data_IF_473699568685
#
_entry.id   IF_473699568685
#
_cell.length_a   1.000
_cell.length_b   1.000
_cell.length_c   1.000
_cell.angle_alpha   90.00
_cell.angle_beta   90.00
_cell.angle_gamma   90.00
#
_symmetry.space_group_name_H-M   'P 1'
#
loop_
_entity.id
_entity.type
_entity.pdbx_description
1 polymer ?
#
# COMPACT_ATOMS: atom_id res chain seq x y z
N UNK A 1 42.69 -19.70 40.43
CA UNK A 1 42.49 -17.83 40.00
C UNK A 1 41.82 -17.42 39.34
N UNK A 2 40.67 -15.79 39.18
CA UNK A 2 39.98 -15.53 38.85
C UNK A 2 40.24 -15.34 37.22
N UNK A 3 39.46 -15.98 36.33
CA UNK A 3 39.61 -15.50 34.54
C UNK A 3 40.45 -13.97 34.68
N UNK A 4 39.66 -13.29 35.03
CA UNK A 4 40.19 -11.80 35.55
C UNK A 4 41.52 -11.40 35.79
N UNK A 5 42.02 -12.21 36.77
CA UNK A 5 43.57 -11.88 36.89
C UNK A 5 44.24 -12.42 35.58
N UNK A 6 44.11 -13.95 35.44
CA UNK A 6 44.72 -14.03 34.39
C UNK A 6 44.72 -13.71 33.61
N UNK A 7 43.82 -13.23 32.59
CA UNK A 7 43.66 -12.20 31.53
C UNK A 7 44.37 -10.91 31.43
N UNK A 8 44.27 -10.28 32.81
CA UNK A 8 45.26 -9.30 33.16
C UNK A 8 46.70 -9.62 32.84
N UNK A 9 46.96 -10.74 33.84
CA UNK A 9 48.19 -11.27 33.72
C UNK A 9 49.43 -11.29 32.28
N UNK A 10 48.28 -11.85 31.56
CA UNK A 10 48.42 -12.16 29.97
C UNK A 10 48.34 -10.93 29.08
N UNK A 11 47.18 -9.91 29.48
CA UNK A 11 47.27 -8.80 28.58
C UNK A 11 48.53 -7.89 28.80
N UNK A 12 49.12 -7.92 30.55
CA UNK A 12 50.42 -7.50 30.47
C UNK A 12 51.37 -7.79 30.42
N UNK A 13 51.94 -8.93 30.55
CA UNK A 13 52.98 -9.94 30.17
C UNK A 13 53.47 -9.84 28.61
N UNK A 14 52.36 -9.99 27.81
CA UNK A 14 52.76 -10.07 26.53
C UNK A 14 52.27 -9.03 25.46
N UNK A 15 51.46 -8.10 25.94
CA UNK A 15 51.22 -7.04 24.87
C UNK A 15 51.91 -5.84 25.02
N UNK A 16 52.21 -4.65 24.23
CA UNK A 16 52.85 -3.75 24.64
C UNK A 16 51.45 -2.57 24.69
N UNK A 17 52.11 -1.39 25.54
CA UNK A 17 50.69 -0.60 25.46
C UNK A 17 50.38 -0.15 24.11
N UNK A 18 50.88 0.23 22.72
CA UNK A 18 50.47 0.15 21.40
C UNK A 18 49.94 -0.95 20.94
N UNK A 19 50.16 -2.21 21.19
CA UNK A 19 49.12 -3.39 20.80
C UNK A 19 48.37 -3.60 21.44
N UNK A 20 47.88 -3.34 22.32
CA UNK A 20 46.52 -3.00 23.80
C UNK A 20 45.59 -1.86 22.81
N UNK A 21 46.25 -0.91 22.19
CA UNK A 21 45.69 0.00 21.59
C UNK A 21 45.18 -0.31 20.31
N UNK A 22 45.92 -1.35 19.59
CA UNK A 22 45.84 -2.04 17.82
C UNK A 22 44.55 -2.78 18.16
N UNK A 23 44.14 -3.38 19.58
CA UNK A 23 43.94 -4.73 19.90
C UNK A 23 41.83 -4.40 20.15
N UNK A 24 42.50 -2.76 20.97
CA UNK A 24 40.97 -2.44 21.12
C UNK A 24 40.23 -1.69 19.80
N UNK A 25 40.82 -1.14 18.48
CA UNK A 25 40.43 -1.08 17.55
C UNK A 25 40.11 -2.10 16.55
N UNK A 26 40.51 -3.19 16.41
CA UNK A 26 40.27 -4.01 15.88
C UNK A 26 38.82 -4.88 16.41
N UNK A 27 38.40 -4.69 17.72
CA UNK A 27 37.37 -4.83 19.04
C UNK A 27 36.67 -3.96 18.71
N UNK A 28 36.85 -2.88 17.49
CA UNK A 28 35.41 -1.82 17.33
C UNK A 28 35.64 -0.69 18.53
N UNK A 29 36.64 -0.93 19.60
CA UNK A 29 36.38 0.35 20.51
C UNK A 29 37.48 1.01 20.21
N UNK A 30 37.35 2.50 21.18
CA UNK A 30 38.18 3.74 21.15
C UNK A 30 38.59 3.57 22.51
N UNK A 31 40.44 3.54 22.04
CA UNK A 31 41.36 3.53 22.94
C UNK A 31 41.27 4.41 23.97
N UNK A 32 40.59 5.79 23.60
CA UNK A 32 40.79 6.51 24.49
C UNK A 32 39.54 7.19 25.23
N UNK A 33 38.60 6.28 25.16
CA UNK A 33 37.48 5.85 26.10
C UNK A 33 38.15 4.68 27.65
N UNK A 34 38.72 4.51 27.33
CA UNK A 34 39.59 3.71 28.15
C UNK A 34 40.72 4.15 29.40
N UNK A 35 41.47 4.85 28.42
CA UNK A 35 42.19 5.61 28.93
C UNK A 35 43.38 7.04 28.33
N UNK A 36 43.44 7.96 28.79
CA UNK A 36 44.25 8.97 28.22
C UNK A 36 45.25 8.38 27.48
N UNK A 37 45.69 9.38 26.72
CA UNK A 37 46.92 8.85 25.80
C UNK A 37 48.24 8.35 26.45
N UNK A 38 48.92 9.10 27.70
CA UNK A 38 49.74 8.96 28.07
C UNK A 38 49.61 7.75 29.87
N UNK A 39 48.46 7.66 29.46
CA UNK A 39 48.02 6.26 30.78
C UNK A 39 49.46 5.25 30.58
N UNK A 40 49.62 4.55 31.36
CA UNK A 40 50.63 3.49 31.29
C UNK A 40 50.07 2.41 31.21
N UNK A 41 51.02 1.09 30.90
CA UNK A 41 50.52 -0.07 30.19
C UNK A 41 49.13 -0.52 31.02
N UNK A 42 49.88 -0.46 32.49
CA UNK A 42 49.33 -1.59 33.69
C UNK A 42 47.63 -1.10 33.54
N UNK A 43 47.65 0.58 33.95
CA UNK A 43 46.38 0.75 34.56
C UNK A 43 45.25 0.41 32.57
N UNK A 44 45.66 0.84 31.61
CA UNK A 44 44.89 0.86 30.53
C UNK A 44 44.96 -0.88 30.14
N UNK A 45 45.70 -2.07 30.56
CA UNK A 45 45.17 -3.40 30.70
C UNK A 45 44.03 -3.84 31.77
N UNK A 46 44.21 -3.15 32.73
CA UNK A 46 42.77 -3.03 33.84
C UNK A 46 41.90 -2.48 33.14
N UNK A 47 41.42 -1.30 32.93
CA UNK A 47 40.10 -0.67 32.35
C UNK A 47 39.95 -1.90 31.26
N UNK A 48 40.57 -2.09 29.84
CA UNK A 48 40.15 -2.79 28.82
C UNK A 48 39.67 -4.26 30.00
N UNK A 49 40.17 -5.02 30.56
CA UNK A 49 39.79 -6.20 31.47
C UNK A 49 38.85 -6.04 31.80
N UNK A 50 38.48 -4.78 32.63
CA UNK A 50 37.49 -4.10 33.67
C UNK A 50 35.64 -4.21 33.10
N UNK A 51 36.02 -3.16 31.19
CA UNK A 51 35.24 -3.27 30.78
C UNK A 51 34.22 -4.36 29.93
N UNK A 52 35.44 -5.15 29.11
CA UNK A 52 35.03 -6.29 28.79
C UNK A 52 34.23 -7.30 29.56
N UNK A 53 34.87 -7.28 31.30
CA UNK A 53 34.15 -7.76 32.18
C UNK A 53 32.84 -7.54 32.43
N UNK A 54 32.13 -5.92 32.64
CA UNK A 54 31.26 -5.67 32.95
C UNK A 54 30.36 -5.60 31.97
N UNK A 55 30.65 -5.66 30.48
CA UNK A 55 29.69 -6.40 29.53
C UNK A 55 29.49 -7.79 28.79
N UNK A 56 30.23 -8.46 30.30
CA UNK A 56 30.26 -10.02 29.65
C UNK A 56 30.76 -10.75 28.33
N UNK A 57 31.72 -9.48 28.01
CA UNK A 57 32.13 -10.13 26.62
C UNK A 57 34.28 -10.42 26.92
N UNK A 58 34.67 -10.83 28.05
CA UNK A 58 35.50 -11.57 27.99
C UNK A 58 36.27 -12.34 26.85
N UNK A 59 35.37 -13.95 26.66
CA UNK A 59 35.51 -14.17 25.50
C UNK A 59 35.76 -13.53 24.36
N UNK A 60 35.65 -12.21 23.77
CA UNK A 60 36.05 -11.76 22.68
C UNK A 60 37.08 -11.08 23.32
N UNK A 61 37.14 -10.54 24.15
CA UNK A 61 38.95 -10.07 24.12
C UNK A 61 39.77 -10.99 24.54
N UNK A 62 39.62 -12.02 24.75
CA UNK A 62 40.57 -13.30 24.96
C UNK A 62 40.63 -13.79 23.15
N UNK A 63 39.47 -13.85 22.31
CA UNK A 63 39.44 -13.99 20.70
C UNK A 63 40.62 -13.00 20.42
N UNK A 64 40.09 -11.69 20.73
CA UNK A 64 40.97 -10.68 19.76
C UNK A 64 42.67 -10.63 20.29
N UNK A 65 42.76 -11.47 21.46
CA UNK A 65 44.15 -11.49 21.81
C UNK A 65 44.95 -12.64 21.13
N UNK A 66 43.85 -14.22 21.14
CA UNK A 66 44.14 -14.88 20.10
C UNK A 66 44.76 -14.73 18.91
N UNK A 67 43.82 -13.64 17.92
CA UNK A 67 44.30 -13.38 17.08
C UNK A 67 45.40 -12.36 17.05
N UNK A 68 45.62 -11.30 17.65
CA UNK A 68 46.74 -10.91 17.49
C UNK A 68 47.96 -11.27 17.67
N UNK A 69 48.00 -12.28 18.74
CA UNK A 69 49.09 -13.29 18.70
C UNK A 69 48.78 -14.79 19.20
N UNK A 70 48.99 -15.67 17.67
CA UNK A 70 48.36 -17.12 17.96
C UNK A 70 49.04 -17.73 18.42
N UNK A 71 50.41 -17.71 18.99
CA UNK A 71 51.56 -18.57 20.09
C UNK A 71 50.55 -18.64 21.25
N UNK A 72 49.81 -17.22 22.16
CA UNK A 72 48.69 -17.20 23.50
C UNK A 72 47.50 -18.34 23.14
N UNK A 73 47.55 -18.61 21.96
CA UNK A 73 45.78 -19.28 21.80
C UNK A 73 45.79 -20.36 22.83
N UNK A 74 46.45 -21.04 23.01
CA UNK A 74 46.09 -22.58 24.01
C UNK A 74 46.37 -21.38 25.37
N UNK A 75 46.99 -20.87 25.79
CA UNK A 75 46.98 -20.17 27.35
C UNK A 75 45.61 -19.30 27.18
N UNK A 76 45.29 -19.11 26.33
CA UNK A 76 43.55 -18.19 26.72
C UNK A 76 42.70 -19.16 26.47
N UNK A 77 42.55 -20.56 25.35
CA UNK A 77 41.47 -21.20 25.79
C UNK A 77 41.61 -22.06 26.92
N UNK A 78 42.62 -22.22 27.84
CA UNK A 78 42.39 -22.30 29.67
C UNK A 78 41.85 -21.45 30.38
N UNK A 79 41.88 -20.50 30.05
CA UNK A 79 41.43 -19.29 30.75
C UNK A 79 39.92 -18.75 30.58
N UNK A 80 39.47 -18.80 28.94
CA UNK A 80 37.63 -19.11 29.00
C UNK A 80 37.24 -20.11 28.70
N UNK A 81 36.33 -20.60 29.91
CA UNK A 81 35.77 -21.44 29.96
C UNK A 81 34.70 -21.70 28.45
N UNK A 82 34.86 -23.23 28.29
CA UNK A 82 34.50 -23.62 26.53
C UNK A 82 32.97 -23.41 26.55
N UNK A 83 32.18 -23.40 27.90
CA UNK A 83 30.64 -23.17 28.07
C UNK A 83 30.50 -21.69 27.66
N UNK A 84 31.29 -20.81 26.96
CA UNK A 84 30.73 -19.67 26.58
C UNK A 84 30.85 -19.64 25.31
N UNK A 85 31.64 -20.51 24.28
CA UNK A 85 31.77 -20.36 23.21
C UNK A 85 31.64 -21.26 21.68
N UNK A 86 30.50 -21.16 21.99
CA UNK A 86 29.34 -20.99 20.87
C UNK A 86 27.82 -20.71 20.85
N UNK A 87 28.07 -19.81 20.69
CA UNK A 87 26.37 -18.88 20.62
C UNK A 87 27.08 -17.00 20.01
N UNK A 88 27.68 -16.35 19.95
CA UNK A 88 27.86 -15.27 19.37
C UNK A 88 28.74 -14.99 17.97
N UNK A 89 28.28 -14.14 16.92
CA UNK A 89 28.91 -13.65 15.65
C UNK A 89 29.22 -14.69 14.88
N UNK A 90 28.13 -15.76 14.10
CA UNK A 90 28.29 -15.40 12.85
C UNK A 90 26.53 -15.02 12.48
N UNK A 91 26.69 -14.02 12.62
CA UNK A 91 25.60 -12.71 12.10
C UNK A 91 25.49 -13.41 10.56
N UNK A 92 25.36 -14.43 10.21
CA UNK A 92 24.94 -15.00 8.84
C UNK A 92 23.59 -14.26 8.83
N UNK A 93 22.90 -13.90 8.20
CA UNK A 93 21.83 -13.15 7.66
C UNK A 93 21.07 -13.93 7.48
N UNK A 94 20.75 -15.16 8.54
CA UNK A 94 19.83 -16.30 8.65
C UNK A 94 18.49 -15.65 9.03
N UNK A 95 17.75 -14.72 7.88
CA UNK A 95 16.10 -14.23 8.44
C UNK A 95 15.66 -15.36 8.52
N UNK A 96 15.31 -15.45 10.04
CA UNK A 96 14.56 -17.00 10.73
C UNK A 96 13.49 -17.21 9.68
N UNK A 97 13.53 -18.36 9.42
CA UNK A 97 12.45 -18.95 7.92
C UNK A 97 10.77 -18.62 8.20
N UNK A 98 10.33 -18.42 9.37
CA UNK A 98 9.15 -17.63 9.71
C UNK A 98 8.98 -16.30 9.28
N UNK A 99 9.76 -15.64 9.10
CA UNK A 99 9.75 -13.98 9.00
C UNK A 99 9.67 -13.85 7.80
N UNK A 100 10.24 -15.13 6.64
CA UNK A 100 10.12 -14.87 5.19
C UNK A 100 8.54 -15.24 4.95
N UNK A 101 8.36 -16.14 5.44
CA UNK A 101 6.59 -16.78 5.61
C UNK A 101 5.73 -15.47 5.72
N UNK A 102 5.60 -14.60 7.13
CA UNK A 102 5.37 -13.36 7.34
C UNK A 102 5.06 -12.82 6.50
N UNK A 103 6.35 -12.05 5.67
CA UNK A 103 6.53 -11.27 4.70
C UNK A 103 5.56 -11.76 3.27
N UNK A 104 5.80 -12.95 2.55
CA UNK A 104 4.84 -13.32 1.94
C UNK A 104 3.23 -13.41 2.06
N UNK A 105 2.88 -13.74 2.84
CA UNK A 105 1.58 -13.76 3.28
C UNK A 105 1.35 -12.27 3.12
N UNK A 106 1.69 -11.45 3.66
CA UNK A 106 1.40 -9.86 3.76
C UNK A 106 1.65 -9.31 2.64
N UNK A 107 2.86 -9.89 1.95
CA UNK A 107 2.09 -8.94 0.34
C UNK A 107 1.24 -9.98 0.04
N UNK A 108 1.14 -11.27 -0.12
CA UNK A 108 0.13 -11.74 -0.96
C UNK A 108 -1.21 -11.33 -0.64
N UNK A 109 -1.46 -10.90 0.86
CA UNK A 109 -3.11 -9.92 0.95
C UNK A 109 -3.02 -8.70 0.54
N UNK A 110 -1.51 -8.30 0.66
CA UNK A 110 -1.76 -6.44 -0.24
C UNK A 110 -2.46 -6.72 -1.59
N UNK A 111 -1.70 -7.49 -2.23
CA UNK A 111 -1.89 -8.06 -3.89
C UNK A 111 -3.53 -8.58 -4.15
N UNK A 112 -3.98 -9.39 -2.90
CA UNK A 112 -5.40 -10.09 -2.97
C UNK A 112 -6.55 -8.77 -2.78
N UNK A 113 -6.08 -7.53 -2.11
CA UNK A 113 -6.72 -6.30 -1.81
C UNK A 113 -6.60 -5.42 -3.20
N UNK A 114 -5.10 -5.54 -3.36
CA UNK A 114 -5.58 -4.33 -4.88
C UNK A 114 -5.90 -4.94 -5.92
N UNK A 115 -6.18 -6.43 -5.97
CA UNK A 115 -6.70 -7.20 -7.58
C UNK A 115 -8.55 -7.13 -7.34
N UNK A 116 -8.70 -7.24 -5.85
CA UNK A 116 -10.18 -7.13 -5.42
C UNK A 116 -10.94 -5.40 -5.49
N UNK A 117 -9.79 -4.74 -5.55
CA UNK A 117 -9.81 -2.78 -5.84
C UNK A 117 -9.97 -2.70 -7.28
N UNK A 118 -8.91 -3.82 -8.15
CA UNK A 118 -9.37 -3.38 -9.60
C UNK A 118 -9.93 -3.92 -9.90
N UNK A 119 -10.94 -5.10 -9.87
CA UNK A 119 -11.65 -5.71 -10.59
C UNK A 119 -13.03 -5.03 -10.08
N UNK A 120 -13.32 -4.48 -9.28
CA UNK A 120 -14.33 -3.32 -8.49
C UNK A 120 -14.31 -2.10 -9.48
N UNK A 121 -13.16 -1.79 -9.53
CA UNK A 121 -12.99 -0.43 -10.59
C UNK A 121 -13.13 -0.59 -12.02
N UNK A 122 -12.73 -2.06 -12.48
CA UNK A 122 -12.56 -2.28 -13.75
C UNK A 122 -14.24 -3.13 -14.02
N UNK A 123 -14.61 -3.41 -13.28
CA UNK A 123 -15.78 -3.84 -13.48
C UNK A 123 -17.24 -3.32 -13.00
N UNK A 124 -16.86 -2.03 -12.42
CA UNK A 124 -18.07 -1.34 -11.58
C UNK A 124 -18.56 -0.67 -12.91
N UNK A 125 -20.18 -0.47 -12.96
CA UNK A 125 -21.08 -0.34 -14.67
C UNK A 125 -20.08 1.24 -14.69
N UNK A 126 -19.60 1.07 -15.86
CA UNK A 126 -19.54 2.61 -16.33
C UNK A 126 -20.73 3.08 -17.31
N UNK A 127 -21.24 4.17 -16.12
CA UNK A 127 -22.06 4.96 -17.06
C UNK A 127 -23.70 5.48 -16.20
N UNK A 128 -22.93 5.73 -14.96
CA UNK A 128 -24.23 6.35 -14.39
C UNK A 128 -24.14 7.62 -15.26
N UNK A 129 -23.68 8.59 -15.80
CA UNK A 129 -23.87 9.58 -16.30
C UNK A 129 -25.31 9.88 -17.30
N UNK A 130 -26.18 10.64 -16.85
CA UNK A 130 -27.44 10.70 -17.28
C UNK A 130 -27.18 10.84 -18.97
N UNK A 131 -27.83 10.43 -19.80
CA UNK A 131 -28.62 10.81 -21.02
C UNK A 131 -29.05 11.73 -21.47
N UNK A 132 -29.68 12.09 -22.46
CA UNK A 132 -30.53 12.68 -22.98
C UNK A 132 -31.65 12.32 -23.94
N UNK A 133 -32.95 11.96 -23.96
CA UNK A 133 -33.89 11.60 -24.99
C UNK A 133 -34.63 12.80 -25.72
N UNK A 134 -34.22 12.59 -26.97
CA UNK A 134 -34.78 14.01 -27.67
C UNK A 134 -35.97 13.14 -28.38
N UNK A 135 -37.20 13.90 -27.94
CA UNK A 135 -38.46 13.42 -28.72
C UNK A 135 -38.72 14.73 -30.05
N UNK A 136 -39.02 14.35 -31.18
CA UNK A 136 -39.63 15.09 -31.85
C UNK A 136 -41.26 14.63 -32.59
N UNK A 137 -41.85 15.63 -32.53
CA UNK A 137 -43.25 15.80 -32.40
C UNK A 137 -43.55 16.52 -33.69
N UNK A 138 -44.47 15.90 -34.56
CA UNK A 138 -44.86 16.31 -36.15
C UNK A 138 -46.30 16.23 -36.06
N UNK A 139 -47.05 17.03 -37.08
CA UNK A 139 -48.57 16.45 -37.34
C UNK A 139 -48.75 15.68 -38.52
N UNK A 140 -48.87 14.33 -37.56
CA UNK A 140 -49.49 13.19 -38.98
C UNK A 140 -50.00 13.44 -40.55
N UNK A 141 -50.67 14.49 -40.89
CA UNK A 141 -51.50 15.05 -41.70
C UNK A 141 -50.37 15.86 -42.24
N UNK A 142 -50.20 17.15 -41.87
CA UNK A 142 -49.09 18.22 -42.20
C UNK A 142 -47.31 18.15 -42.35
N UNK A 143 -47.18 17.15 -41.75
CA UNK A 143 -45.34 16.84 -41.22
C UNK A 143 -44.92 17.95 -40.90
N UNK A 144 -45.75 19.51 -40.10
CA UNK A 144 -45.35 20.18 -39.79
C UNK A 144 -45.11 19.99 -38.30
N UNK A 145 -44.00 20.74 -37.53
CA UNK A 145 -43.48 20.59 -36.02
C UNK A 145 -44.90 21.12 -35.61
N UNK A 146 -45.01 20.13 -34.04
CA UNK A 146 -46.08 20.40 -32.99
C UNK A 146 -45.51 21.32 -32.27
N UNK A 147 -45.24 22.40 -31.82
CA UNK A 147 -44.99 23.61 -31.13
C UNK A 147 -46.20 23.00 -29.54
N UNK A 148 -44.93 23.41 -28.03
CA UNK A 148 -45.98 23.16 -26.91
C UNK A 148 -46.89 22.35 -26.91
N UNK A 149 -46.47 20.95 -27.31
CA UNK A 149 -46.89 19.64 -26.97
C UNK A 149 -46.51 19.14 -25.43
N UNK A 150 -46.87 19.25 -24.70
CA UNK A 150 -46.59 18.30 -22.87
C UNK A 150 -46.42 16.32 -23.68
N UNK A 151 -44.96 16.89 -23.35
CA UNK A 151 -44.05 15.39 -23.32
C UNK A 151 -44.12 14.74 -22.09
N UNK A 152 -44.90 13.86 -21.46
CA UNK A 152 -44.82 13.00 -20.38
C UNK A 152 -44.03 11.97 -20.54
N UNK A 153 -42.42 11.05 -19.58
CA UNK A 153 -42.35 10.41 -19.41
C UNK A 153 -42.08 9.50 -18.03
N UNK A 154 -43.01 8.77 -18.08
CA UNK A 154 -43.08 8.05 -17.01
C UNK A 154 -42.40 6.58 -16.25
N UNK A 155 -41.21 6.89 -15.62
CA UNK A 155 -40.72 5.83 -15.05
C UNK A 155 -41.05 4.99 -13.46
N UNK A 156 -40.95 3.69 -13.71
CA UNK A 156 -41.22 2.93 -12.49
C UNK A 156 -40.26 3.35 -11.48
N UNK A 157 -41.28 3.79 -10.26
CA UNK A 157 -40.48 4.53 -8.91
C UNK A 157 -39.89 5.89 -8.79
N UNK A 158 -40.71 6.52 -9.74
CA UNK A 158 -40.00 7.96 -10.13
C UNK A 158 -40.96 8.43 -10.21
N UNK A 159 -40.79 10.35 -9.71
CA UNK A 159 -41.75 11.25 -10.29
C UNK A 159 -41.79 11.11 -11.91
N UNK A 160 -42.95 11.49 -12.34
CA UNK A 160 -43.56 11.74 -14.12
C UNK A 160 -42.29 13.02 -14.14
N UNK A 161 -41.75 13.27 -15.62
CA UNK A 161 -40.41 14.10 -16.35
C UNK A 161 -41.71 14.63 -16.87
N UNK A 162 -41.92 16.18 -17.08
CA UNK A 162 -43.04 17.06 -17.93
C UNK A 162 -41.87 17.63 -18.99
N UNK A 163 -41.98 17.84 -19.86
CA UNK A 163 -41.34 18.52 -20.94
C UNK A 163 -42.24 19.29 -22.18
N UNK A 164 -42.15 20.44 -22.39
CA UNK A 164 -43.17 20.93 -23.98
C UNK A 164 -41.95 20.85 -25.02
N UNK A 165 -42.79 20.98 -25.65
CA UNK A 165 -42.08 20.90 -27.41
C UNK A 165 -41.43 22.26 -27.63
N UNK A 166 -40.51 22.85 -28.27
CA UNK A 166 -39.84 23.57 -28.83
C UNK A 166 -40.75 24.30 -30.05
N UNK A 167 -40.09 25.51 -30.80
CA UNK A 167 -40.82 26.00 -32.49
C UNK A 167 -40.82 24.57 -33.31
N UNK A 168 -39.94 24.20 -33.48
CA UNK A 168 -38.97 22.92 -33.76
C UNK A 168 -39.94 21.90 -33.99
N UNK A 169 -40.97 21.77 -32.84
CA UNK A 169 -41.15 20.43 -32.30
C UNK A 169 -40.29 19.59 -31.85
N UNK A 170 -39.28 19.87 -31.04
CA UNK A 170 -38.14 19.06 -30.36
C UNK A 170 -38.48 19.44 -28.72
N UNK A 171 -38.59 18.02 -27.66
CA UNK A 171 -38.58 18.01 -27.06
C UNK A 171 -37.19 17.53 -26.26
N UNK A 172 -36.56 17.72 -25.21
CA UNK A 172 -35.36 16.66 -24.50
C UNK A 172 -35.33 16.40 -23.47
N UNK A 173 -35.30 15.41 -22.54
CA UNK A 173 -35.87 15.09 -21.39
C UNK A 173 -33.99 14.33 -20.86
N UNK A 174 -34.38 14.42 -19.75
CA UNK A 174 -32.65 13.73 -19.35
C UNK A 174 -32.82 12.95 -18.12
N UNK A 175 -32.71 11.45 -18.66
CA UNK A 175 -32.64 10.31 -18.45
C UNK A 175 -31.64 9.87 -16.99
N UNK A 176 -31.80 9.55 -16.22
CA UNK A 176 -31.00 8.52 -15.59
C UNK A 176 -29.78 7.85 -15.93
N UNK A 177 -28.61 7.83 -15.99
CA UNK A 177 -27.73 6.94 -16.86
C UNK A 177 -27.95 5.22 -15.99
N UNK A 178 -28.67 4.96 -14.79
CA UNK A 178 -29.29 3.58 -14.07
C UNK A 178 -30.22 2.92 -14.80
N UNK A 179 -30.67 4.10 -15.28
CA UNK A 179 -32.09 3.69 -15.95
C UNK A 179 -31.98 2.98 -17.39
N UNK A 180 -30.69 3.11 -18.15
CA UNK A 180 -30.64 2.71 -19.22
C UNK A 180 -30.86 0.69 -19.68
N UNK A 181 -31.73 0.64 -20.17
CA UNK A 181 -31.89 -0.72 -20.63
C UNK A 181 -33.50 -0.69 -19.91
N UNK A 182 -34.40 -0.26 -19.22
CA UNK A 182 -35.13 -0.14 -18.63
C UNK A 182 -36.63 0.75 -19.41
N UNK A 183 -37.81 -0.22 -19.32
CA UNK A 183 -38.87 0.32 -20.28
C UNK A 183 -39.78 1.53 -19.09
N UNK A 184 -39.96 2.68 -20.27
CA UNK A 184 -40.58 3.83 -19.50
C UNK A 184 -41.94 3.94 -20.37
N UNK A 185 -43.00 4.50 -19.78
CA UNK A 185 -44.43 5.21 -20.83
C UNK A 185 -43.80 6.20 -21.15
N UNK A 186 -44.10 6.26 -22.34
CA UNK A 186 -44.12 8.13 -22.91
C UNK A 186 -45.64 8.60 -23.18
N UNK A 187 -46.08 9.81 -23.17
CA UNK A 187 -47.08 10.20 -23.50
C UNK A 187 -46.67 11.37 -23.96
N UNK A 188 -48.05 11.86 -24.99
CA UNK A 188 -47.65 13.29 -25.43
C UNK A 188 -49.12 13.59 -25.50
N UNK A 189 -49.59 15.05 -25.14
CA UNK A 189 -50.79 15.50 -25.75
C UNK A 189 -50.34 16.75 -25.82
N UNK A 190 -51.68 17.08 -26.73
CA UNK A 190 -51.70 18.65 -27.37
C UNK A 190 -53.14 19.16 -27.52
N UNK A 191 -53.63 19.80 -27.30
CA UNK A 191 -54.82 20.43 -27.11
C UNK A 191 -55.69 20.42 -29.20
N UNK A 192 -56.18 19.96 -29.80
CA UNK A 192 -56.94 19.65 -30.85
C UNK A 192 -55.88 18.41 -31.79
N UNK A 193 -55.17 17.61 -30.63
CA UNK A 193 -54.62 16.25 -31.18
C UNK A 193 -55.13 15.19 -29.95
N UNK A 194 -55.25 13.99 -30.52
CA UNK A 194 -55.29 12.71 -30.28
C UNK A 194 -54.11 12.54 -28.86
N UNK A 195 -54.23 11.86 -27.91
CA UNK A 195 -53.48 11.62 -26.65
C UNK A 195 -52.78 10.40 -27.38
N UNK A 196 -51.33 10.42 -27.50
CA UNK A 196 -50.36 9.41 -27.79
C UNK A 196 -49.48 8.65 -27.09
N UNK A 197 -49.55 7.65 -26.35
CA UNK A 197 -49.20 6.62 -25.64
C UNK A 197 -47.81 5.65 -25.98
N UNK A 198 -47.03 5.64 -25.92
CA UNK A 198 -46.23 4.40 -26.60
C UNK A 198 -45.50 3.95 -24.97
N UNK A 199 -45.11 2.98 -25.02
CA UNK A 199 -43.96 2.17 -24.05
C UNK A 199 -42.61 1.65 -24.67
N UNK A 200 -41.68 2.76 -24.30
CA UNK A 200 -40.15 2.97 -25.29
C UNK A 200 -39.18 2.54 -24.34
N UNK A 201 -38.40 2.03 -24.89
CA UNK A 201 -36.85 1.45 -24.39
C UNK A 201 -35.93 2.49 -24.02
N UNK A 202 -35.38 3.11 -22.92
CA UNK A 202 -34.70 3.60 -23.05
C UNK A 202 -32.79 3.01 -23.40
N UNK A 203 -32.37 4.04 -24.17
CA UNK A 203 -30.82 3.92 -24.09
C UNK A 203 -30.51 4.78 -24.77
N UNK A 204 -28.95 5.34 -24.81
CA UNK A 204 -28.12 5.94 -25.38
C UNK A 204 -28.25 5.96 -26.92
N UNK A 205 -27.99 4.96 -27.10
CA UNK A 205 -28.43 4.27 -29.03
C UNK A 205 -29.28 4.96 -29.45
N UNK A 206 -30.64 4.82 -28.56
CA UNK A 206 -32.13 5.16 -29.30
C UNK A 206 -32.51 7.01 -28.48
N UNK A 207 -31.07 7.84 -29.25
CA UNK A 207 -31.58 8.91 -28.51
C UNK A 207 -32.39 10.12 -29.04
N UNK A 208 -33.12 9.98 -29.97
CA UNK A 208 -34.17 10.35 -31.03
C UNK A 208 -35.25 9.78 -31.14
N UNK A 209 -36.67 9.99 -30.69
CA UNK A 209 -38.01 9.36 -30.92
C UNK A 209 -38.61 10.20 -31.75
N UNK A 210 -39.05 9.56 -33.16
CA UNK A 210 -39.98 10.54 -33.86
C UNK A 210 -41.50 9.80 -33.80
N UNK A 211 -42.33 10.83 -33.39
CA UNK A 211 -43.91 10.86 -33.43
C UNK A 211 -44.40 11.87 -33.98
N UNK A 212 -45.52 10.89 -34.77
CA UNK A 212 -47.14 12.01 -35.70
C UNK A 212 -48.04 12.07 -34.45
N UNK A 213 -48.35 12.87 -34.08
CA UNK A 213 -49.71 13.39 -33.68
C UNK A 213 -51.09 13.10 -34.80
N UNK A 214 -51.86 12.80 -34.41
CA UNK A 214 -53.06 12.77 -35.14
C UNK A 214 -54.08 13.85 -34.63
N UNK A 215 -54.29 14.82 -35.80
CA UNK A 215 -55.46 15.67 -35.61
C UNK A 215 -56.62 15.17 -34.63
N UNK A 216 -57.24 15.15 -33.79
CA UNK A 216 -58.82 15.40 -32.89
C UNK A 216 -59.89 16.01 -34.05
N UNK A 217 -60.83 15.19 -33.83
CA UNK A 217 -61.78 15.45 -35.04
C UNK A 217 -62.96 16.69 -34.42
#
# INVERSE_FOLDING_TARGET
MNEQSQLLSLLNDAFSTQEIRGLLIDLGEDPDSFAAPDTGRDKLAQETVLHFKRRKQLPILAEGMARARPDLAEDLASVVSPDVAVGGLVARGETRPWMRTIGLILVALLLLGLFGAFVVYTFAPLGNDPFEMVVRVQDAQTNLPVERAEVTLLLTGSAPRVVFTDSGGTAVLSVPGEREGETARLSIQRDGYEVYERIVTLGKANTAVEIRLTPSP
#
